data_IF_035278215639
#
_entry.id   IF_035278215639
#
_cell.length_a   1.000
_cell.length_b   1.000
_cell.length_c   1.000
_cell.angle_alpha   90.00
_cell.angle_beta   90.00
_cell.angle_gamma   90.00
#
_symmetry.space_group_name_H-M   'P 1'
#
loop_
_entity.id
_entity.type
_entity.pdbx_description
1 polymer ?
#
# COMPACT_ATOMS: atom_id res chain seq x y z
N UNK A 1 7.82 -23.02 15.55
CA UNK A 1 7.56 -21.69 16.57
C UNK A 1 6.30 -21.06 15.78
N UNK A 2 5.53 -20.93 16.50
CA UNK A 2 4.40 -20.09 16.45
C UNK A 2 4.32 -18.97 16.76
N UNK A 3 3.81 -18.38 15.80
CA UNK A 3 3.99 -16.86 15.42
C UNK A 3 3.39 -15.85 17.00
N UNK A 4 3.47 -14.84 17.22
CA UNK A 4 3.10 -14.14 18.05
C UNK A 4 2.14 -12.86 18.31
N UNK A 5 1.04 -13.03 18.42
CA UNK A 5 0.19 -12.11 18.11
C UNK A 5 -0.39 -11.54 19.69
N UNK A 6 -0.48 -10.18 19.59
CA UNK A 6 -1.19 -9.36 20.68
C UNK A 6 -2.45 -9.70 20.58
N UNK A 7 -2.93 -10.32 21.10
CA UNK A 7 -4.18 -9.95 21.61
C UNK A 7 -4.94 -9.29 22.38
N UNK A 8 -4.13 -8.14 23.38
CA UNK A 8 -4.53 -7.46 24.09
C UNK A 8 -5.06 -6.13 23.74
N UNK A 9 -4.68 -6.01 22.51
CA UNK A 9 -5.31 -4.78 21.54
C UNK A 9 -5.57 -3.56 22.17
N UNK A 10 -4.50 -3.28 23.14
CA UNK A 10 -4.38 -2.47 24.48
C UNK A 10 -4.55 -1.03 23.35
N UNK A 11 -5.42 0.28 23.46
CA UNK A 11 -4.73 1.75 22.53
C UNK A 11 -3.98 2.38 24.00
N UNK A 12 -3.33 3.31 23.71
CA UNK A 12 -2.52 4.29 24.58
C UNK A 12 -3.32 5.10 24.80
N UNK A 13 -2.91 5.14 26.16
CA UNK A 13 -4.12 5.86 27.01
C UNK A 13 -3.97 7.27 26.71
N UNK A 14 -2.53 7.90 25.98
CA UNK A 14 -2.62 9.29 25.27
C UNK A 14 -3.98 9.38 24.32
N UNK A 15 -3.89 8.27 23.50
CA UNK A 15 -4.72 8.01 22.51
C UNK A 15 -6.09 8.62 22.52
N UNK A 16 -6.02 7.45 23.71
CA UNK A 16 -8.33 7.50 24.70
C UNK A 16 -8.31 8.91 24.60
N UNK A 17 -7.61 9.35 25.68
CA UNK A 17 -7.61 11.04 25.87
C UNK A 17 -8.18 11.92 25.04
N UNK A 18 -7.04 11.78 23.92
CA UNK A 18 -7.37 13.21 22.56
C UNK A 18 -8.93 12.31 21.91
N UNK A 19 -9.08 11.31 21.92
CA UNK A 19 -10.79 10.96 21.07
C UNK A 19 -11.67 11.50 22.12
N UNK A 20 -11.35 11.00 23.55
CA UNK A 20 -12.80 12.20 24.64
C UNK A 20 -12.15 13.28 24.22
N UNK A 21 -11.28 14.10 23.84
CA UNK A 21 -11.48 15.52 23.91
C UNK A 21 -11.69 15.81 22.39
N UNK A 22 -11.86 15.15 21.76
CA UNK A 22 -12.35 15.29 20.32
C UNK A 22 -14.20 15.21 20.58
N UNK A 23 -14.71 14.18 21.40
CA UNK A 23 -16.20 13.67 21.38
C UNK A 23 -16.72 15.11 21.93
N UNK A 24 -15.94 15.81 23.41
CA UNK A 24 -16.38 16.48 24.19
C UNK A 24 -16.33 17.69 23.69
N UNK A 25 -16.47 18.00 22.09
CA UNK A 25 -16.02 19.29 21.90
C UNK A 25 -14.58 19.97 22.58
N UNK A 26 -13.61 19.90 21.69
CA UNK A 26 -12.38 20.69 22.50
C UNK A 26 -11.98 22.38 22.13
N UNK A 27 -11.68 22.52 23.10
CA UNK A 27 -11.38 24.11 23.43
C UNK A 27 -10.12 24.87 22.53
N UNK A 28 -9.47 23.87 22.19
CA UNK A 28 -8.55 23.82 20.78
C UNK A 28 -9.05 23.71 19.48
N UNK A 29 -8.22 24.34 18.31
CA UNK A 29 -8.98 23.62 16.98
C UNK A 29 -8.84 23.01 16.63
N UNK A 30 -9.28 21.82 16.46
CA UNK A 30 -9.18 20.32 15.83
C UNK A 30 -9.10 20.90 14.21
N UNK A 31 -7.76 19.73 14.03
CA UNK A 31 -7.09 19.57 11.92
C UNK A 31 -7.10 18.18 12.68
N UNK A 32 -7.21 18.30 10.24
CA UNK A 32 -7.39 17.05 10.19
C UNK A 32 -6.14 16.71 9.00
N UNK A 33 -5.44 15.89 9.14
CA UNK A 33 -4.06 15.83 8.13
C UNK A 33 -4.67 15.45 6.97
N UNK A 34 -4.75 15.27 6.14
CA UNK A 34 -4.94 14.39 4.67
C UNK A 34 -6.09 14.89 3.53
N UNK A 35 -6.42 14.99 2.59
CA UNK A 35 -7.95 15.16 2.01
C UNK A 35 -8.30 13.98 1.20
N UNK A 36 -8.61 12.82 2.10
CA UNK A 36 -8.78 11.41 1.68
C UNK A 36 -10.66 11.12 2.23
N UNK A 37 -10.72 10.02 2.06
CA UNK A 37 -12.06 9.68 2.62
C UNK A 37 -12.14 8.99 3.93
N UNK A 38 -10.76 8.55 4.33
CA UNK A 38 -10.79 8.82 6.23
C UNK A 38 -11.16 10.22 6.73
N UNK A 39 -10.78 11.19 6.07
CA UNK A 39 -10.58 12.79 6.58
C UNK A 39 -11.99 13.12 6.35
N UNK A 40 -12.57 12.92 5.23
CA UNK A 40 -14.47 12.91 5.47
C UNK A 40 -15.28 12.32 6.32
N UNK A 41 -14.95 10.93 6.86
CA UNK A 41 -15.37 10.37 8.04
C UNK A 41 -15.19 10.91 9.38
N UNK A 42 -13.49 11.84 9.63
CA UNK A 42 -13.58 12.44 10.35
C UNK A 42 -14.55 13.32 10.91
N UNK A 43 -14.54 14.22 9.46
CA UNK A 43 -15.35 15.72 9.51
C UNK A 43 -16.66 15.27 9.69
N UNK A 44 -17.37 14.58 9.19
CA UNK A 44 -18.91 14.18 9.12
C UNK A 44 -19.38 14.24 10.83
N UNK A 45 -17.95 13.49 11.84
CA UNK A 45 -18.19 13.71 13.51
C UNK A 45 -18.15 14.12 14.12
N UNK A 46 -16.62 15.13 13.99
CA UNK A 46 -16.41 16.35 14.60
C UNK A 46 -16.32 17.50 13.52
N UNK A 47 -16.16 18.85 14.46
CA UNK A 47 -15.88 20.01 14.29
C UNK A 47 -14.43 20.11 13.63
N UNK A 48 -14.27 20.33 12.41
CA UNK A 48 -13.10 20.67 12.16
C UNK A 48 -12.87 22.28 11.39
N UNK A 49 -11.42 22.64 11.70
CA UNK A 49 -11.52 23.56 11.88
C UNK A 49 -10.59 24.18 10.39
N UNK A 50 -9.95 23.07 10.06
CA UNK A 50 -9.24 23.18 8.60
C UNK A 50 -8.80 21.66 8.21
N UNK A 51 -8.10 21.40 6.91
CA UNK A 51 -7.48 20.38 6.45
C UNK A 51 -6.34 20.58 6.01
N UNK A 52 -5.15 19.81 6.61
CA UNK A 52 -3.75 19.61 6.53
C UNK A 52 -3.51 18.92 5.36
N UNK A 53 -2.87 19.61 4.41
CA UNK A 53 -1.95 18.91 3.02
C UNK A 53 -1.49 20.10 2.53
N UNK A 54 -0.13 19.23 2.05
CA UNK A 54 0.91 19.98 1.44
C UNK A 54 1.10 19.82 -0.11
N UNK A 55 0.47 18.75 -0.58
CA UNK A 55 0.29 18.48 -1.94
C UNK A 55 -0.55 18.74 -2.52
N UNK A 56 -2.10 18.81 -2.41
CA UNK A 56 -2.89 19.23 -2.98
C UNK A 56 -2.93 20.87 -3.11
N UNK A 57 -3.50 21.50 -4.36
CA UNK A 57 -3.50 22.90 -4.80
C UNK A 57 -5.07 23.27 -4.59
N UNK A 58 -5.79 22.52 -4.35
CA UNK A 58 -7.51 23.24 -4.13
C UNK A 58 -6.88 24.19 -2.53
N UNK A 59 -7.91 25.25 -2.39
CA UNK A 59 -7.72 26.03 -1.21
C UNK A 59 -9.02 25.22 -0.18
N UNK A 60 -9.78 24.68 -0.61
CA UNK A 60 -10.77 24.38 0.29
C UNK A 60 -11.11 22.26 -0.20
N UNK A 61 -11.11 21.79 1.30
CA UNK A 61 -11.88 20.43 1.21
C UNK A 61 -13.30 20.41 1.83
N UNK A 62 -14.39 19.69 1.37
CA UNK A 62 -15.59 20.00 1.97
C UNK A 62 -16.05 21.22 2.51
N UNK A 63 -16.14 22.49 2.00
CA UNK A 63 -16.46 23.65 2.37
C UNK A 63 -15.30 24.47 3.85
N UNK A 64 -14.50 23.57 4.17
CA UNK A 64 -13.42 23.75 4.63
C UNK A 64 -12.14 24.78 4.28
N UNK A 65 -11.33 25.46 4.87
CA UNK A 65 -10.03 25.67 4.47
C UNK A 65 -8.61 24.39 3.96
N UNK A 66 -8.41 24.33 3.01
CA UNK A 66 -7.06 23.55 3.01
C UNK A 66 -5.86 24.64 3.27
N UNK A 67 -4.57 23.99 4.44
CA UNK A 67 -3.45 24.74 4.83
C UNK A 67 -2.77 24.47 4.80
N UNK A 68 -0.89 24.73 4.67
CA UNK A 68 -0.21 23.93 4.55
C UNK A 68 0.04 23.85 6.09
N UNK A 69 1.32 22.68 6.16
CA UNK A 69 1.61 22.08 7.53
C UNK A 69 2.00 23.26 8.68
N UNK A 70 2.93 24.32 7.59
CA UNK A 70 3.55 25.18 8.10
C UNK A 70 2.43 26.25 8.88
N UNK A 71 1.40 26.33 8.38
CA UNK A 71 0.42 27.54 9.09
C UNK A 71 -0.61 26.97 10.12
N UNK A 72 -0.24 25.75 10.35
CA UNK A 72 -1.71 25.29 11.15
C UNK A 72 -0.85 25.55 12.78
N UNK A 73 -1.93 25.98 14.11
CA UNK A 73 -1.58 25.76 15.19
C UNK A 73 -0.74 24.86 15.57
N UNK A 74 0.24 24.76 16.30
CA UNK A 74 1.01 23.66 16.82
C UNK A 74 0.54 23.18 18.54
N UNK A 75 -0.39 24.29 19.32
CA UNK A 75 -1.22 23.62 20.38
C UNK A 75 -3.16 22.81 19.67
N UNK A 76 -2.56 22.62 18.03
CA UNK A 76 -4.03 22.00 17.73
C UNK A 76 -3.86 20.40 17.48
N UNK A 77 -5.60 19.89 18.33
CA UNK A 77 -5.29 18.36 18.04
C UNK A 77 -5.25 18.09 16.48
N UNK A 78 -4.62 17.04 16.11
CA UNK A 78 -4.13 16.68 14.74
C UNK A 78 -4.82 15.09 15.10
N UNK A 79 -6.08 15.42 14.09
CA UNK A 79 -6.45 13.77 13.38
C UNK A 79 -5.55 13.43 12.16
N UNK A 80 -4.81 12.63 12.27
CA UNK A 80 -3.51 11.55 11.12
C UNK A 80 -4.62 10.78 10.03
N UNK A 81 -4.99 11.37 9.08
CA UNK A 81 -5.44 10.52 8.12
C UNK A 81 -5.02 9.59 6.73
N UNK A 82 -3.53 9.70 6.53
CA UNK A 82 -3.16 9.12 5.62
C UNK A 82 -3.06 7.70 5.89
N UNK A 83 -3.23 6.87 5.52
CA UNK A 83 -3.14 5.30 4.66
C UNK A 83 -1.82 4.28 5.03
N UNK A 84 -1.45 5.36 3.71
CA UNK A 84 -0.22 4.42 2.97
C UNK A 84 0.93 4.38 3.86
N UNK A 85 1.58 5.79 4.16
CA UNK A 85 2.61 5.77 4.43
C UNK A 85 2.33 6.98 5.98
N UNK A 86 1.81 6.32 7.36
CA UNK A 86 0.69 6.29 7.97
C UNK A 86 2.32 7.03 9.58
N UNK A 87 2.81 6.26 9.45
CA UNK A 87 4.59 6.90 10.05
C UNK A 87 5.02 7.97 9.79
N UNK A 88 5.59 7.90 8.38
CA UNK A 88 5.79 9.02 7.49
C UNK A 88 4.88 10.49 7.94
N UNK A 89 3.83 10.34 7.59
CA UNK A 89 3.07 11.27 7.83
C UNK A 89 3.03 11.79 9.94
N UNK A 90 2.97 11.09 10.66
CA UNK A 90 3.00 11.49 12.21
C UNK A 90 4.36 11.97 12.28
N UNK A 91 6.18 11.28 11.53
CA UNK A 91 6.99 11.69 11.76
C UNK A 91 6.96 13.18 11.04
N UNK A 92 6.82 13.91 10.55
CA UNK A 92 6.75 14.95 9.70
C UNK A 92 5.59 16.17 10.35
N UNK A 93 4.42 15.49 11.46
CA UNK A 93 3.38 16.10 12.04
C UNK A 93 4.79 16.51 13.21
N UNK A 94 5.30 15.41 13.69
CA UNK A 94 6.32 15.93 15.13
C UNK A 94 7.47 16.46 14.68
N UNK A 95 8.22 16.77 13.44
CA UNK A 95 9.33 17.33 13.09
C UNK A 95 8.45 18.67 13.34
N UNK A 96 7.55 19.26 12.73
CA UNK A 96 6.80 20.58 12.57
C UNK A 96 5.57 20.89 14.27
N UNK A 97 6.46 20.03 15.10
CA UNK A 97 6.08 20.28 16.52
C UNK A 97 4.69 20.04 17.28
N UNK A 98 4.32 19.24 16.28
CA UNK A 98 2.69 18.79 16.43
C UNK A 98 2.90 17.39 17.59
N UNK A 99 1.86 17.40 18.36
CA UNK A 99 2.10 16.87 19.66
C UNK A 99 1.36 15.83 19.97
N UNK A 100 -0.17 16.36 19.85
CA UNK A 100 -1.20 15.84 20.06
C UNK A 100 -1.61 15.02 18.74
N UNK A 101 -1.40 14.03 18.39
CA UNK A 101 -1.82 13.50 17.19
C UNK A 101 -2.61 12.48 17.06
N UNK A 102 -3.75 12.10 16.68
CA UNK A 102 -4.41 10.72 17.07
C UNK A 102 -4.53 10.37 15.23
N UNK A 103 -4.33 9.09 15.40
CA UNK A 103 -4.14 8.71 13.81
C UNK A 103 -5.81 7.78 13.67
N UNK A 104 -5.77 8.04 12.03
CA UNK A 104 -7.29 6.91 12.31
C UNK A 104 -7.58 5.66 12.32
N UNK A 105 -6.60 5.02 12.43
CA UNK A 105 -6.37 3.63 13.02
C UNK A 105 -7.25 3.52 14.46
N UNK A 106 -6.32 4.54 15.72
CA UNK A 106 -6.46 4.14 16.59
C UNK A 106 -7.91 4.56 16.51
N UNK A 107 -8.35 5.66 16.00
CA UNK A 107 -9.81 6.30 15.91
C UNK A 107 -10.92 5.25 15.53
N UNK A 108 -10.35 4.34 14.31
CA UNK A 108 -11.68 3.50 14.17
C UNK A 108 -11.56 2.77 15.11
N UNK A 109 -10.37 2.41 15.96
CA UNK A 109 -10.22 1.01 17.19
C UNK A 109 -10.92 1.50 18.19
N UNK A 110 -11.41 2.73 18.25
CA UNK A 110 -12.14 3.35 19.89
C UNK A 110 -13.46 3.82 19.12
N UNK A 111 -13.90 3.71 18.15
CA UNK A 111 -14.92 3.60 17.76
C UNK A 111 -15.18 3.06 16.07
N UNK A 112 -15.67 1.98 16.21
CA UNK A 112 -15.56 1.31 14.83
C UNK A 112 -17.24 1.54 14.17
N UNK A 113 -17.94 2.25 14.33
CA UNK A 113 -19.23 1.85 14.63
C UNK A 113 -19.44 3.80 13.76
N UNK A 114 -18.57 4.41 13.93
CA UNK A 114 -18.98 5.62 13.80
C UNK A 114 -17.57 5.85 12.65
N UNK A 115 -16.50 5.13 12.74
CA UNK A 115 -15.31 5.31 11.63
C UNK A 115 -15.11 3.73 10.62
N UNK A 116 -15.22 3.79 10.08
CA UNK A 116 -15.24 2.31 9.53
C UNK A 116 -13.84 2.09 8.75
N UNK A 117 -13.57 0.63 8.35
CA UNK A 117 -12.37 0.25 8.17
C UNK A 117 -11.59 0.78 6.99
N UNK A 118 -10.11 0.71 7.14
CA UNK A 118 -9.38 1.48 5.57
C UNK A 118 -9.85 0.71 4.82
N UNK A 119 -9.73 0.94 3.61
CA UNK A 119 -9.81 0.05 2.09
C UNK A 119 -8.95 -0.37 2.50
N UNK A 120 -8.73 -1.91 1.72
CA UNK A 120 -7.71 -3.19 1.98
C UNK A 120 -7.43 -3.10 3.40
N UNK A 121 -7.56 -3.05 4.15
CA UNK A 121 -7.10 -3.61 5.88
C UNK A 121 -8.92 -4.06 6.35
N UNK A 122 -10.05 -4.80 5.52
CA UNK A 122 -10.91 -5.08 6.14
C UNK A 122 -11.24 -6.81 6.78
N UNK A 123 -11.59 -7.31 7.83
CA UNK A 123 -11.85 -8.31 8.13
C UNK A 123 -9.72 -8.90 8.36
N UNK A 124 -9.12 -8.38 8.63
CA UNK A 124 -7.89 -8.69 8.68
C UNK A 124 -7.78 -9.32 9.80
N UNK A 125 -8.85 -9.19 11.18
CA UNK A 125 -8.59 -9.52 12.48
C UNK A 125 -8.89 -11.18 12.24
N UNK A 126 -10.49 -11.20 11.42
CA UNK A 126 -11.20 -12.44 11.23
C UNK A 126 -10.72 -13.26 10.83
N UNK A 127 -9.71 -12.93 9.38
CA UNK A 127 -8.92 -13.73 8.84
C UNK A 127 -7.65 -14.64 9.30
N UNK A 128 -7.13 -14.13 10.27
CA UNK A 128 -5.88 -14.22 10.96
C UNK A 128 -6.32 -15.37 12.27
N UNK A 129 -7.01 -14.84 12.56
CA UNK A 129 -8.51 -15.96 13.97
C UNK A 129 -8.51 -17.28 12.93
N UNK A 130 -9.51 -17.16 11.96
CA UNK A 130 -9.68 -18.05 11.11
C UNK A 130 -8.73 -19.09 10.68
N UNK A 131 -7.35 -18.55 10.30
CA UNK A 131 -6.26 -19.12 9.49
C UNK A 131 -5.05 -19.39 10.41
N UNK A 132 -5.24 -19.21 11.99
CA UNK A 132 -3.38 -19.04 12.63
C UNK A 132 -2.75 -20.17 11.96
N UNK A 133 -3.06 -21.59 11.83
CA UNK A 133 -2.39 -22.36 11.12
C UNK A 133 -1.79 -21.91 10.04
N UNK A 134 -1.97 -21.28 8.88
CA UNK A 134 -1.53 -20.84 7.79
C UNK A 134 -0.56 -20.01 8.11
N UNK A 135 -0.79 -18.98 8.97
CA UNK A 135 0.35 -18.37 9.15
C UNK A 135 1.58 -18.39 9.70
N UNK A 136 1.45 -19.36 10.80
CA UNK A 136 2.28 -20.24 11.87
C UNK A 136 2.98 -21.25 10.89
N UNK A 137 2.37 -21.76 10.08
CA UNK A 137 3.17 -22.53 8.92
C UNK A 137 4.19 -21.73 7.69
N UNK A 138 3.42 -20.36 7.51
CA UNK A 138 4.24 -19.58 6.77
C UNK A 138 5.67 -19.16 7.35
N UNK A 139 5.35 -18.78 8.52
CA UNK A 139 6.00 -17.82 9.26
C UNK A 139 7.56 -19.49 10.07
N UNK A 140 6.91 -20.50 10.04
CA UNK A 140 7.89 -21.45 9.98
C UNK A 140 9.18 -21.89 9.01
N UNK A 141 8.29 -21.41 7.56
CA UNK A 141 8.74 -21.64 6.22
C UNK A 141 9.71 -20.73 5.62
N UNK A 142 9.73 -18.70 6.43
CA UNK A 142 11.02 -18.29 6.21
C UNK A 142 12.09 -18.56 6.83
N UNK A 143 12.95 -18.04 6.27
CA UNK A 143 14.51 -18.79 6.07
C UNK A 143 15.29 -17.82 7.29
N UNK A 144 14.92 -16.65 7.34
CA UNK A 144 16.22 -15.92 8.26
C UNK A 144 14.80 -15.25 9.01
N UNK A 145 15.37 -14.68 10.20
CA UNK A 145 14.91 -14.33 11.38
C UNK A 145 14.39 -13.23 11.43
N UNK A 146 15.23 -12.16 10.27
CA UNK A 146 14.78 -10.61 9.69
C UNK A 146 13.14 -10.57 9.10
N UNK A 147 12.89 -11.75 8.34
CA UNK A 147 11.72 -12.10 7.79
C UNK A 147 10.87 -12.15 8.75
N UNK A 148 10.94 -13.48 9.58
CA UNK A 148 10.17 -14.40 10.70
C UNK A 148 9.49 -12.84 11.55
N UNK A 149 10.31 -11.81 12.07
CA UNK A 149 10.01 -10.66 12.44
C UNK A 149 9.07 -9.53 11.67
N UNK A 150 9.82 -9.29 10.56
CA UNK A 150 8.68 -8.88 9.85
C UNK A 150 7.59 -8.93 9.33
N UNK A 151 7.08 -10.38 9.24
CA UNK A 151 6.04 -10.93 9.11
C UNK A 151 4.99 -10.62 10.70
N UNK A 152 5.59 -11.05 11.80
CA UNK A 152 5.17 -10.83 13.08
C UNK A 152 4.59 -9.42 12.85
N UNK A 153 5.00 -8.43 12.49
CA UNK A 153 5.11 -6.86 13.14
C UNK A 153 3.52 -6.84 11.60
N UNK A 154 4.04 -7.03 10.36
CA UNK A 154 2.63 -6.79 9.89
C UNK A 154 1.56 -7.28 10.70
N UNK A 155 1.55 -8.87 10.38
CA UNK A 155 0.10 -9.38 11.23
C UNK A 155 -0.63 -8.52 12.84
N UNK A 156 0.40 -8.28 13.81
CA UNK A 156 0.11 -7.52 14.41
C UNK A 156 -0.20 -6.13 14.16
N UNK A 157 0.34 -5.34 13.15
CA UNK A 157 -0.60 -4.49 12.73
C UNK A 157 -2.00 -4.57 12.45
N UNK A 158 -2.21 -5.57 11.31
CA UNK A 158 -3.30 -6.19 10.95
C UNK A 158 -4.20 -6.69 11.67
N UNK A 159 -3.76 -7.48 13.07
CA UNK A 159 -4.53 -7.76 14.19
C UNK A 159 -5.25 -6.45 14.82
N UNK A 160 -4.05 -5.44 14.93
CA UNK A 160 -4.68 -4.58 16.11
C UNK A 160 -4.83 -3.09 15.75
N UNK A 161 -4.54 -3.04 14.34
CA UNK A 161 -4.29 -1.40 14.07
C UNK A 161 -4.10 -0.55 14.76
N UNK A 162 -2.56 -1.13 15.30
CA UNK A 162 -1.90 -0.23 16.59
C UNK A 162 -0.71 -0.33 15.58
N UNK A 163 -0.45 1.27 15.23
CA UNK A 163 0.67 1.72 13.75
C UNK A 163 2.28 1.46 15.03
N UNK A 164 1.96 1.07 16.27
CA UNK A 164 3.38 0.76 17.52
C UNK A 164 4.02 -0.16 16.55
N UNK A 165 3.06 -1.36 16.10
CA UNK A 165 3.75 -2.49 15.12
C UNK A 165 4.73 -2.19 14.39
N UNK A 166 4.28 -1.23 13.43
CA UNK A 166 5.15 -0.67 11.99
C UNK A 166 6.65 0.03 12.29
N UNK A 167 6.66 0.57 13.91
CA UNK A 167 8.02 0.88 14.17
C UNK A 167 9.00 0.51 13.38
N UNK A 168 10.14 1.00 12.95
CA UNK A 168 10.86 0.84 12.75
C UNK A 168 11.30 -0.42 11.50
N UNK A 169 9.61 -0.33 11.04
CA UNK A 169 10.07 -0.85 9.28
C UNK A 169 10.27 0.43 8.32
N UNK A 170 11.02 0.21 7.32
CA UNK A 170 11.35 1.70 6.88
C UNK A 170 10.94 0.90 4.97
N UNK A 171 10.06 1.53 4.26
CA UNK A 171 9.39 1.41 3.53
C UNK A 171 11.05 1.72 2.14
N UNK A 172 11.54 0.44 1.55
CA UNK A 172 12.30 0.69 0.76
C UNK A 172 12.05 0.62 -0.86
N UNK A 173 11.07 1.41 -1.32
CA UNK A 173 10.55 1.71 -2.88
C UNK A 173 11.41 1.87 -3.74
N UNK A 174 12.49 1.78 -3.61
CA UNK A 174 13.53 1.84 -4.80
C UNK A 174 13.97 -0.29 -5.25
N UNK A 175 14.03 -0.45 -3.97
CA UNK A 175 14.63 -2.04 -4.02
C UNK A 175 12.89 -2.45 -4.07
N UNK A 176 11.82 -1.90 -3.94
CA UNK A 176 10.32 -2.71 -4.39
C UNK A 176 10.98 -3.88 -5.05
N UNK A 177 10.12 -5.45 -4.68
CA UNK A 177 10.45 -6.53 -6.03
C UNK A 177 11.70 -7.34 -5.98
N UNK A 178 13.22 -6.35 -5.92
CA UNK A 178 14.58 -6.32 -6.10
C UNK A 178 15.11 -6.62 -4.88
N UNK A 179 14.67 -7.76 -4.23
CA UNK A 179 15.24 -7.55 -2.42
C UNK A 179 16.62 -8.30 -2.70
N UNK A 180 17.55 -7.71 -1.79
CA UNK A 180 18.90 -8.43 -1.79
C UNK A 180 19.60 -10.20 -2.44
N UNK A 181 18.29 -11.01 -1.90
CA UNK A 181 18.38 -12.02 -1.87
C UNK A 181 18.31 -12.23 -3.10
N UNK A 182 17.94 -11.66 -4.28
CA UNK A 182 17.86 -12.13 -5.52
C UNK A 182 18.52 -11.80 -6.41
N UNK A 183 19.21 -13.17 -6.91
CA UNK A 183 20.65 -12.74 -8.06
C UNK A 183 20.19 -13.09 -9.58
N UNK A 184 20.21 -11.96 -9.82
CA UNK A 184 20.12 -11.35 -12.01
C UNK A 184 21.21 -11.99 -12.19
N UNK A 185 20.93 -13.09 -13.43
CA UNK A 185 21.74 -13.77 -14.35
C UNK A 185 21.82 -12.82 -15.92
N UNK A 186 22.53 -13.08 -16.25
CA UNK A 186 22.44 -12.87 -18.11
C UNK A 186 21.17 -13.81 -18.17
N UNK A 187 20.41 -13.34 -19.27
CA UNK A 187 19.47 -14.32 -20.48
C UNK A 187 18.33 -14.59 -19.29
N UNK A 188 18.19 -13.52 -18.27
CA UNK A 188 16.50 -13.63 -17.40
C UNK A 188 15.55 -12.93 -18.37
N UNK A 189 14.53 -13.41 -18.10
CA UNK A 189 13.18 -13.15 -18.50
C UNK A 189 12.03 -12.77 -17.45
N UNK A 190 12.27 -11.06 -17.65
CA UNK A 190 11.15 -10.75 -16.50
C UNK A 190 9.83 -10.50 -16.96
N UNK A 191 8.65 -10.73 -16.32
CA UNK A 191 7.36 -10.43 -16.20
C UNK A 191 6.60 -9.66 -15.09
N UNK A 192 6.41 -8.72 -15.63
CA UNK A 192 6.20 -7.47 -15.27
C UNK A 192 4.10 -7.43 -15.19
N UNK A 193 3.45 -8.45 -14.45
CA UNK A 193 2.32 -8.48 -14.27
C UNK A 193 1.19 -7.46 -13.93
N UNK A 194 1.58 -6.32 -14.15
CA UNK A 194 0.66 -5.16 -13.89
C UNK A 194 1.36 -3.84 -13.68
N UNK A 195 2.09 -3.39 -15.12
CA UNK A 195 3.43 -2.75 -15.10
C UNK A 195 3.14 -0.66 -15.05
N UNK A 196 1.54 -0.86 -14.74
CA UNK A 196 1.41 0.04 -14.70
C UNK A 196 1.83 1.44 -15.88
N UNK A 197 3.12 2.07 -15.80
CA UNK A 197 3.55 2.95 -16.37
C UNK A 197 5.00 2.36 -16.72
N UNK A 198 5.44 1.52 -16.20
CA UNK A 198 6.85 0.79 -16.92
C UNK A 198 8.13 0.90 -15.54
N UNK A 199 7.58 1.67 -14.34
CA UNK A 199 8.70 1.83 -12.97
C UNK A 199 9.84 0.55 -12.74
N UNK A 200 8.67 -0.27 -12.78
CA UNK A 200 9.53 -1.92 -12.68
C UNK A 200 10.42 -2.21 -13.45
N UNK A 201 9.75 -2.25 -14.59
CA UNK A 201 10.55 -2.65 -15.87
C UNK A 201 11.84 -2.15 -15.90
N UNK A 202 11.79 -0.63 -16.15
CA UNK A 202 13.13 -0.16 -16.06
C UNK A 202 14.01 -0.64 -14.71
N UNK A 203 13.67 -0.55 -14.03
CA UNK A 203 14.11 -0.54 -12.67
C UNK A 203 15.41 -2.20 -12.62
N UNK A 204 14.16 -3.08 -13.50
CA UNK A 204 14.67 -4.61 -13.90
C UNK A 204 15.44 -4.32 -14.80
N UNK A 205 15.53 -3.67 -15.80
CA UNK A 205 16.62 -3.63 -17.16
C UNK A 205 17.80 -2.91 -16.87
N UNK A 206 17.68 -2.03 -15.77
CA UNK A 206 18.89 -1.36 -14.91
C UNK A 206 19.89 -2.82 -14.23
N UNK A 207 19.05 -3.77 -13.85
CA UNK A 207 19.78 -4.52 -12.53
C UNK A 207 20.26 -5.55 -13.25
N UNK A 208 19.54 -6.31 -14.58
CA UNK A 208 20.05 -6.80 -15.43
C UNK A 208 19.90 -6.50 -16.88
N UNK A 209 21.39 -5.92 -17.47
CA UNK A 209 21.77 -5.39 -18.28
C UNK A 209 21.76 -6.11 -19.72
N UNK A 210 22.12 -7.71 -19.55
CA UNK A 210 21.95 -9.05 -20.06
C UNK A 210 20.65 -9.31 -20.31
N UNK A 211 19.58 -9.22 -19.57
CA UNK A 211 18.04 -9.74 -19.91
C UNK A 211 17.69 -10.20 -21.18
N UNK A 212 17.47 -10.92 -21.86
CA UNK A 212 16.99 -12.03 -22.59
C UNK A 212 15.48 -11.28 -23.23
N UNK A 213 14.45 -10.70 -22.03
CA UNK A 213 13.37 -9.54 -22.69
C UNK A 213 12.91 -9.57 -21.22
N UNK A 214 11.77 -8.59 -21.74
CA UNK A 214 10.61 -7.94 -20.53
C UNK A 214 9.49 -8.78 -20.81
N UNK A 215 8.17 -9.20 -20.43
CA UNK A 215 7.33 -9.67 -20.82
C UNK A 215 5.78 -8.62 -19.99
N UNK A 216 5.47 -7.66 -20.65
CA UNK A 216 5.20 -6.06 -20.09
C UNK A 216 3.48 -6.56 -19.57
N UNK A 217 2.82 -6.60 -19.22
CA UNK A 217 1.59 -6.53 -18.75
C UNK A 217 0.92 -5.22 -18.43
N UNK A 218 0.00 -4.70 -19.15
CA UNK A 218 -1.25 -3.53 -18.60
C UNK A 218 -2.64 -3.74 -19.33
N UNK A 219 -3.45 -3.40 -18.59
CA UNK A 219 -4.73 -3.77 -19.54
C UNK A 219 -5.09 -2.29 -19.50
N UNK A 220 -4.77 -0.90 -19.01
CA UNK A 220 -5.65 0.24 -19.74
C UNK A 220 -5.16 0.49 -20.95
N UNK A 221 -5.62 1.21 -21.90
CA UNK A 221 -5.07 1.23 -22.98
C UNK A 221 -4.35 2.43 -22.42
N UNK A 222 -4.34 4.04 -21.76
CA UNK A 222 -3.85 5.03 -21.60
C UNK A 222 -2.61 4.26 -20.91
N UNK A 223 -2.45 4.14 -20.19
CA UNK A 223 -0.98 3.67 -19.34
C UNK A 223 -0.28 2.50 -20.19
N UNK A 224 -0.86 1.65 -21.19
CA UNK A 224 -0.26 1.15 -22.04
C UNK A 224 0.53 2.34 -22.91
N UNK A 225 -0.02 2.66 -23.35
CA UNK A 225 0.61 4.07 -24.96
C UNK A 225 1.56 5.30 -23.40
N UNK A 226 1.22 5.15 -22.46
CA UNK A 226 2.30 6.04 -21.74
C UNK A 226 3.71 4.88 -21.76
N UNK A 227 3.03 3.77 -20.99
CA UNK A 227 4.62 2.71 -20.94
C UNK A 227 5.03 2.69 -22.21
N UNK A 228 4.40 2.61 -23.16
CA UNK A 228 5.21 2.56 -24.41
C UNK A 228 6.23 3.56 -24.78
N UNK A 229 5.74 4.64 -24.35
CA UNK A 229 6.95 5.77 -24.37
C UNK A 229 8.01 5.71 -23.20
N UNK A 230 7.62 5.48 -22.00
CA UNK A 230 8.66 5.35 -20.85
C UNK A 230 9.30 4.40 -21.16
N UNK A 231 9.25 3.07 -21.83
CA UNK A 231 10.07 1.81 -22.30
C UNK A 231 10.59 2.21 -23.70
N UNK A 232 10.63 3.00 -24.48
CA UNK A 232 10.53 3.14 -25.63
C UNK A 232 12.85 2.89 -26.00
N UNK A 233 13.14 2.87 -24.91
CA UNK A 233 14.86 2.97 -24.62
C UNK A 233 14.98 1.71 -24.62
N UNK A 234 14.33 0.71 -23.90
CA UNK A 234 14.41 -1.10 -24.04
C UNK A 234 14.66 -1.71 -25.24
N UNK A 235 14.97 -2.15 -25.83
CA UNK A 235 15.17 -3.00 -27.08
C UNK A 235 14.24 -4.17 -27.29
N UNK A 236 14.43 -4.55 -26.12
CA UNK A 236 13.51 -6.11 -26.04
C UNK A 236 12.18 -6.19 -24.87
N UNK A 237 11.85 -5.38 -25.15
CA UNK A 237 10.15 -5.74 -24.45
C UNK A 237 9.14 -5.51 -25.35
N UNK A 238 8.18 -7.17 -24.65
CA UNK A 238 6.92 -7.87 -25.16
C UNK A 238 6.02 -6.75 -24.66
N UNK A 239 5.36 -6.11 -24.96
CA UNK A 239 3.66 -5.49 -24.77
C UNK A 239 2.81 -6.55 -24.69
N UNK A 240 2.19 -6.81 -23.79
CA UNK A 240 0.76 -7.41 -23.69
C UNK A 240 0.06 -6.49 -23.11
N UNK A 241 -1.13 -5.90 -23.79
CA UNK A 241 -2.09 -5.29 -23.34
C UNK A 241 -3.70 -5.95 -22.88
N UNK A 242 -3.43 -6.33 -22.04
CA UNK A 242 -4.14 -7.34 -21.05
C UNK A 242 -3.87 -7.63 -19.91
N UNK A 243 -5.28 -8.11 -18.66
CA UNK A 243 -4.65 -8.34 -17.41
C UNK A 243 -4.53 -9.85 -17.78
N UNK A 244 -3.27 -9.71 -16.85
CA UNK A 244 -2.35 -11.04 -16.63
C UNK A 244 -3.53 -11.97 -15.09
N UNK A 245 -3.82 -13.43 -15.89
CA UNK A 245 -4.93 -13.72 -15.26
C UNK A 245 -4.59 -15.31 -14.95
N UNK A 246 -5.51 -16.13 -14.19
CA UNK A 246 -5.33 -17.99 -14.32
C UNK A 246 -6.08 -18.15 -15.60
N UNK A 247 -6.95 -17.00 -16.74
CA UNK A 247 -8.11 -17.58 -17.06
C UNK A 247 -8.13 -16.74 -18.33
N UNK A 248 -8.34 -17.03 -19.41
CA UNK A 248 -8.74 -16.07 -20.29
C UNK A 248 -9.94 -16.06 -20.51
N UNK A 249 -10.65 -14.45 -21.01
CA UNK A 249 -11.35 -14.19 -21.06
C UNK A 249 -11.39 -12.72 -20.71
N UNK A 250 -12.81 -12.20 -20.38
CA UNK A 250 -12.71 -10.59 -20.30
C UNK A 250 -13.21 -10.25 -18.89
N UNK A 251 -13.00 -8.86 -19.00
CA UNK A 251 -13.50 -8.74 -16.93
C UNK A 251 -13.90 -6.57 -16.96
N UNK A 252 -14.64 -6.40 -16.22
CA UNK A 252 -15.36 -5.35 -15.79
C UNK A 252 -13.53 -4.86 -15.01
N UNK A 253 -13.33 -3.54 -15.57
CA UNK A 253 -11.79 -3.09 -14.85
C UNK A 253 -12.05 -1.84 -14.34
N UNK A 254 -11.66 -1.44 -13.19
CA UNK A 254 -12.09 0.21 -12.62
C UNK A 254 -10.55 1.09 -12.93
N UNK A 255 -10.52 2.00 -13.81
CA UNK A 255 -9.75 2.78 -14.32
C UNK A 255 -9.34 3.96 -13.53
N UNK A 256 -10.45 3.79 -12.25
CA UNK A 256 -10.17 5.65 -11.98
C UNK A 256 -9.25 5.60 -10.55
N UNK A 257 -9.21 4.41 -10.33
CA UNK A 257 -8.08 4.33 -8.94
C UNK A 257 -6.65 4.75 -8.85
N UNK A 258 -6.00 4.63 -10.16
CA UNK A 258 -4.33 4.79 -10.53
C UNK A 258 -3.41 3.55 -10.12
N UNK A 259 -2.89 3.96 -9.03
CA UNK A 259 -2.35 2.31 -8.41
C UNK A 259 -3.14 1.38 -8.19
N UNK A 260 -4.11 1.59 -7.57
CA UNK A 260 -5.77 0.63 -7.07
C UNK A 260 -6.49 0.22 -8.38
N UNK A 261 -5.98 0.78 -9.24
CA UNK A 261 -6.92 -0.27 -10.44
C UNK A 261 -6.54 -1.40 -10.93
N UNK A 262 -8.27 -2.42 -10.93
CA UNK A 262 -8.22 -3.50 -10.53
C UNK A 262 -9.45 -4.09 -11.46
N UNK A 263 -9.83 -5.45 -11.72
CA UNK A 263 -10.73 -6.17 -11.97
C UNK A 263 -11.89 -6.17 -10.40
N UNK A 264 -12.92 -5.60 -11.61
CA UNK A 264 -14.41 -5.46 -10.31
C UNK A 264 -15.57 -5.33 -11.68
N UNK A 265 -16.53 -6.12 -10.85
CA UNK A 265 -17.75 -5.93 -11.75
C UNK A 265 -18.64 -4.56 -11.47
N UNK A 266 -18.52 -3.88 -11.23
CA UNK A 266 -18.95 -2.27 -11.68
C UNK A 266 -18.13 -1.78 -12.36
N UNK A 267 -16.81 -2.87 -12.63
CA UNK A 267 -15.93 -1.01 -13.57
C UNK A 267 -16.52 -0.91 -14.88
N UNK A 268 -15.82 0.44 -15.18
CA UNK A 268 -16.67 1.28 -16.56
C UNK A 268 -15.71 0.94 -17.64
N UNK A 269 -14.48 0.09 -17.77
CA UNK A 269 -14.06 -0.77 -19.15
C UNK A 269 -13.80 -1.79 -18.76
N UNK A 270 -14.06 -2.51 -19.93
CA UNK A 270 -13.86 -3.95 -20.24
C UNK A 270 -12.11 -4.31 -20.71
N UNK A 271 -11.93 -4.94 -19.72
CA UNK A 271 -10.16 -5.71 -20.42
C UNK A 271 -10.14 -6.87 -20.60
N UNK A 272 -9.22 -7.26 -21.65
CA UNK A 272 -8.92 -8.80 -21.84
C UNK A 272 -8.13 -9.10 -20.84
N UNK A 273 -8.34 -10.87 -20.49
CA UNK A 273 -7.71 -11.66 -19.73
C UNK A 273 -6.63 -12.17 -20.92
N UNK A 274 -5.85 -12.34 -19.89
CA UNK A 274 -4.66 -14.04 -20.41
C UNK A 274 -4.17 -14.71 -19.63
N UNK A 275 -3.54 -16.13 -19.86
CA UNK A 275 -3.12 -16.69 -19.14
C UNK A 275 -1.28 -16.97 -19.29
N UNK A 276 -0.96 -16.95 -18.16
CA UNK A 276 0.73 -16.66 -18.76
C UNK A 276 1.35 -17.87 -19.45
N UNK A 277 0.77 -18.90 -18.98
CA UNK A 277 1.24 -20.28 -20.29
C UNK A 277 0.69 -19.75 -21.39
N UNK A 278 -0.28 -18.99 -22.01
CA UNK A 278 -1.24 -18.64 -23.47
C UNK A 278 0.17 -17.92 -23.81
N UNK A 279 0.50 -17.10 -23.32
CA UNK A 279 1.70 -16.37 -23.67
C UNK A 279 3.47 -16.74 -24.16
N UNK A 280 3.61 -17.90 -23.52
CA UNK A 280 4.43 -18.78 -23.72
C UNK A 280 4.40 -19.41 -24.89
N UNK A 281 2.97 -19.59 -25.14
CA UNK A 281 2.86 -20.65 -26.50
C UNK A 281 2.78 -19.60 -27.71
N UNK A 282 1.87 -18.01 -27.51
CA UNK A 282 2.25 -17.56 -28.30
C UNK A 282 3.89 -16.57 -29.04
N UNK A 283 4.76 -17.05 -28.11
CA UNK A 283 5.72 -16.39 -28.86
C UNK A 283 7.14 -17.82 -28.35
N UNK A 284 6.74 -19.05 -28.10
CA UNK A 284 7.99 -20.23 -28.17
C UNK A 284 9.25 -19.92 -27.48
N UNK A 285 8.78 -18.90 -25.81
CA UNK A 285 9.88 -19.06 -24.81
C UNK A 285 9.47 -19.62 -23.68
N UNK A 286 10.76 -19.87 -23.11
CA UNK A 286 10.31 -20.73 -21.30
C UNK A 286 10.81 -19.08 -20.37
N UNK A 287 10.15 -19.28 -20.03
CA UNK A 287 10.05 -17.92 -18.90
C UNK A 287 11.50 -18.85 -18.10
N UNK A 288 12.65 -17.92 -17.77
CA UNK A 288 13.64 -18.49 -16.12
C UNK A 288 12.79 -17.40 -15.35
N UNK A 289 12.74 -17.76 -13.95
CA UNK A 289 12.73 -17.16 -12.49
C UNK A 289 14.11 -17.17 -12.25
N UNK A 290 14.21 -16.03 -11.45
CA UNK A 290 15.69 -15.76 -10.57
C UNK A 290 15.74 -17.13 -9.69
N UNK A 291 16.71 -17.88 -9.72
CA UNK A 291 16.71 -18.94 -8.49
C UNK A 291 17.03 -18.90 -7.22
N UNK A 292 16.61 -18.80 -6.32
CA UNK A 292 17.05 -19.07 -4.97
C UNK A 292 18.73 -19.42 -4.84
N UNK A 293 19.46 -19.02 -3.89
CA UNK A 293 20.65 -20.25 -3.48
C UNK A 293 20.56 -21.40 -2.99
N UNK A 294 20.27 -22.59 -3.64
CA UNK A 294 20.67 -24.11 -3.24
C UNK A 294 21.96 -24.08 -2.35
N UNK A 295 21.61 -23.71 -1.20
CA UNK A 295 22.48 -24.12 -0.40
C UNK A 295 23.28 -25.24 -0.08
N UNK A 296 24.80 -25.79 -0.60
CA UNK A 296 25.79 -26.44 -0.18
C UNK A 296 25.50 -26.73 1.37
N UNK A 297 25.15 -27.44 2.24
CA UNK A 297 25.54 -28.41 2.93
C UNK A 297 26.51 -29.29 2.63
#
# INVERSE_FOLDING_TARGET
MTMKIDESREIPAAKKRLFEELQAGTKRPAFVLGCNACARNVARRFAVAAFIDDAVQEATFLGKPIVRMAQAPRDALVVSCPVTLPLTAQARLRQHGFRDVLDYFALNNLDRCSFPDVDHFENCQADIDAHRDKYDWLHGRLADDTSRALLEQICNFRYTMNLDWLQGIVPDVENQYFDDCMVFRPDEVFVDGGGFKGETSLRFARRCPGHRGIYYFEPSPELMAESRQNLAGLETVHFVQKGLSRQTGQASFDTTRGVGNRVCEGGSTRIDLVGLAQVRQLRGQKFGFPRKLEGQA
#
